data_IF_854591564522
#
_entry.id   IF_854591564522
#
_cell.length_a   1.000
_cell.length_b   1.000
_cell.length_c   1.000
_cell.angle_alpha   90.00
_cell.angle_beta   90.00
_cell.angle_gamma   90.00
#
_symmetry.space_group_name_H-M   'P 1'
#
loop_
_entity.id
_entity.type
_entity.pdbx_description
1 polymer ?
#
# COMPACT_ATOMS: atom_id res chain seq x y z
N UNK A 1 36.09 -6.09 52.15
CA UNK A 1 35.77 -5.55 50.33
C UNK A 1 34.46 -5.58 49.80
N UNK A 2 33.29 -5.11 49.85
CA UNK A 2 32.12 -4.96 48.71
C UNK A 2 31.89 -3.54 47.85
N UNK A 3 32.72 -4.22 47.03
CA UNK A 3 32.86 -3.30 45.86
C UNK A 3 31.18 -3.14 45.49
N UNK A 4 30.20 -2.43 45.62
CA UNK A 4 29.16 -1.80 44.68
C UNK A 4 29.82 -1.39 43.86
N UNK A 5 29.16 -1.84 42.50
CA UNK A 5 29.21 -1.28 41.50
C UNK A 5 27.75 -1.04 41.24
N UNK A 6 27.39 0.19 41.59
CA UNK A 6 26.16 0.69 41.32
C UNK A 6 26.41 1.40 39.39
N UNK A 7 25.40 1.18 38.86
CA UNK A 7 25.50 1.78 37.52
C UNK A 7 25.13 2.85 37.35
N UNK A 8 26.45 3.64 36.50
CA UNK A 8 25.39 5.12 35.98
C UNK A 8 25.04 5.08 34.81
N UNK A 9 23.67 4.27 34.54
CA UNK A 9 23.00 4.43 32.95
C UNK A 9 23.16 6.40 33.16
N UNK A 10 23.42 6.51 31.92
CA UNK A 10 23.62 7.60 31.59
C UNK A 10 22.47 8.17 31.93
N UNK A 11 21.93 9.92 31.59
CA UNK A 11 21.04 10.25 31.51
C UNK A 11 19.98 10.35 30.18
N UNK A 12 20.96 10.51 29.29
CA UNK A 12 20.44 10.44 27.51
C UNK A 12 19.97 9.31 27.35
N UNK A 13 20.10 8.21 27.95
CA UNK A 13 19.66 6.70 27.43
C UNK A 13 18.31 6.46 28.26
N UNK A 14 18.29 6.80 29.68
CA UNK A 14 16.67 6.96 30.00
C UNK A 14 15.80 7.67 29.61
N UNK A 15 16.37 9.02 29.39
CA UNK A 15 15.34 9.82 28.29
C UNK A 15 14.50 9.16 26.95
N UNK A 16 15.54 8.44 26.35
CA UNK A 16 15.20 8.08 25.07
C UNK A 16 14.58 6.69 25.08
N UNK A 17 14.72 6.05 26.38
CA UNK A 17 13.73 4.76 26.99
C UNK A 17 12.69 4.98 26.43
N UNK A 18 12.57 6.27 28.00
CA UNK A 18 11.23 6.87 28.34
C UNK A 18 10.06 7.53 26.88
N UNK A 19 10.96 7.76 25.90
CA UNK A 19 10.14 8.05 24.85
C UNK A 19 10.30 6.73 23.87
N UNK A 20 10.11 5.93 24.04
CA UNK A 20 9.80 4.49 23.19
C UNK A 20 9.11 4.48 24.29
N UNK A 21 8.94 4.05 24.94
CA UNK A 21 7.71 3.13 26.32
C UNK A 21 6.95 4.42 25.98
N UNK A 22 6.41 5.77 25.88
CA UNK A 22 5.61 6.59 25.30
C UNK A 22 4.98 6.51 24.31
N UNK A 23 6.03 6.13 22.98
CA UNK A 23 5.52 5.71 21.85
C UNK A 23 4.62 4.34 21.74
N UNK A 24 5.42 3.28 22.52
CA UNK A 24 5.09 2.05 22.13
C UNK A 24 3.26 2.20 23.01
N UNK A 25 3.76 2.78 24.64
CA UNK A 25 1.82 3.14 24.69
C UNK A 25 0.98 4.18 23.98
N UNK A 26 1.44 4.94 23.58
CA UNK A 26 0.52 5.66 22.22
C UNK A 26 0.17 4.57 21.00
N UNK A 27 0.93 3.54 20.83
CA UNK A 27 0.43 2.91 19.78
C UNK A 27 -0.25 1.71 20.21
N UNK A 28 -0.34 1.34 21.50
CA UNK A 28 -0.93 0.51 21.82
C UNK A 28 -2.26 0.88 22.11
N UNK A 29 -2.56 2.45 22.58
CA UNK A 29 -4.17 3.37 22.77
C UNK A 29 -4.54 3.56 21.25
N UNK A 30 -3.61 3.85 20.84
CA UNK A 30 -4.53 3.99 19.34
C UNK A 30 -4.61 2.61 18.58
N UNK A 31 -4.08 1.74 18.60
CA UNK A 31 -4.43 0.55 17.45
C UNK A 31 -5.15 -0.49 18.40
N UNK A 32 -4.54 -0.98 19.48
CA UNK A 32 -5.10 -2.13 19.87
C UNK A 32 -5.81 -2.16 21.25
N UNK A 33 -6.97 -1.21 21.64
CA UNK A 33 -7.89 -1.46 22.92
C UNK A 33 -8.69 -2.11 22.45
N UNK A 34 -9.51 -2.21 21.29
CA UNK A 34 -10.58 -2.96 21.81
C UNK A 34 -11.27 -3.72 20.01
N UNK A 35 -10.69 -3.12 19.01
CA UNK A 35 -10.73 -3.26 17.47
C UNK A 35 -9.64 -4.09 16.85
N UNK A 36 -8.75 -4.49 17.22
CA UNK A 36 -7.38 -5.08 16.66
C UNK A 36 -7.90 -6.22 15.77
N UNK A 37 -8.69 -7.37 16.34
CA UNK A 37 -8.99 -8.09 15.11
C UNK A 37 -9.74 -7.71 14.27
N UNK A 38 -10.25 -6.71 14.23
CA UNK A 38 -11.13 -5.75 12.65
C UNK A 38 -10.28 -4.84 12.25
N UNK A 39 -8.86 -4.49 13.14
CA UNK A 39 -8.27 -3.55 12.27
C UNK A 39 -6.62 -4.20 11.72
N UNK A 40 -6.65 -5.41 12.17
CA UNK A 40 -5.60 -6.30 11.94
C UNK A 40 -5.11 -6.43 10.23
N UNK A 41 -6.06 -6.31 9.50
CA UNK A 41 -5.83 -7.11 8.22
C UNK A 41 -5.52 -5.59 7.46
N UNK A 42 -5.36 -4.70 7.96
CA UNK A 42 -5.24 -3.12 6.81
C UNK A 42 -3.89 -3.12 7.64
N UNK A 43 -3.32 -3.22 8.82
CA UNK A 43 -2.29 -3.05 9.08
C UNK A 43 -1.11 -4.29 8.22
N UNK A 44 -1.96 -5.12 8.21
CA UNK A 44 -0.64 -6.53 7.74
C UNK A 44 -0.75 -6.13 6.24
N UNK A 45 -2.24 -5.70 5.58
CA UNK A 45 -1.70 -4.68 4.98
C UNK A 45 -0.63 -3.70 3.91
N UNK A 46 -0.59 -2.78 5.39
CA UNK A 46 0.58 -1.78 4.99
C UNK A 46 1.78 -2.78 5.24
N UNK A 47 2.26 -3.36 6.31
CA UNK A 47 3.29 -4.36 6.53
C UNK A 47 3.95 -4.94 5.10
N UNK A 48 2.85 -5.43 4.49
CA UNK A 48 3.16 -6.41 3.07
C UNK A 48 3.44 -5.34 2.35
N UNK A 49 2.89 -4.21 2.16
CA UNK A 49 2.82 -3.07 0.75
C UNK A 49 4.03 -2.89 1.05
N UNK A 50 4.65 -2.35 2.19
CA UNK A 50 6.24 -1.72 2.86
C UNK A 50 7.28 -2.42 2.10
N UNK A 51 7.11 -4.31 2.86
CA UNK A 51 7.73 -5.31 2.69
C UNK A 51 8.12 -5.66 0.93
N UNK A 52 6.75 -5.50 -0.11
CA UNK A 52 6.75 -5.55 -1.08
C UNK A 52 7.94 -4.49 -2.08
N UNK A 53 7.42 -3.07 -1.47
CA UNK A 53 8.89 -2.35 -1.83
C UNK A 53 10.36 -2.44 -1.54
N UNK A 54 10.25 -3.13 -0.38
CA UNK A 54 11.78 -3.18 0.21
C UNK A 54 12.49 -4.35 -0.64
N UNK A 55 11.45 -5.80 -0.99
CA UNK A 55 12.26 -6.59 -0.92
C UNK A 55 12.56 -6.54 -2.35
N UNK A 56 11.82 -5.61 -3.29
CA UNK A 56 11.99 -5.33 -4.73
C UNK A 56 13.64 -4.84 -5.48
N UNK A 57 14.02 -5.69 -6.54
CA UNK A 57 15.01 -4.74 -6.99
C UNK A 57 14.89 -3.49 -6.92
N UNK A 58 14.19 -2.86 -7.15
CA UNK A 58 13.85 -1.71 -7.54
C UNK A 58 13.76 -0.45 -6.26
N UNK A 59 13.90 -1.12 -5.45
CA UNK A 59 13.99 -0.69 -3.62
C UNK A 59 14.33 1.15 -3.47
N UNK A 60 15.11 1.28 -4.75
CA UNK A 60 15.08 2.97 -4.30
C UNK A 60 14.55 3.72 -4.86
N UNK A 61 13.30 3.15 -6.23
CA UNK A 61 12.19 3.99 -6.68
C UNK A 61 11.08 3.69 -6.18
N UNK A 62 11.01 2.32 -5.52
CA UNK A 62 9.99 1.89 -5.36
C UNK A 62 9.40 2.51 -3.59
N UNK A 63 9.90 2.32 -3.02
CA UNK A 63 10.13 2.22 -1.70
C UNK A 63 10.55 3.81 -1.07
N UNK A 64 9.24 4.57 -1.72
CA UNK A 64 9.13 6.16 -1.27
C UNK A 64 7.92 6.41 -0.32
N UNK A 65 7.59 6.82 1.02
CA UNK A 65 8.61 7.16 1.82
C UNK A 65 9.57 6.06 1.86
N UNK A 66 10.38 6.70 2.47
CA UNK A 66 11.61 5.32 3.19
C UNK A 66 11.70 5.86 4.65
N UNK A 67 11.79 4.62 5.80
CA UNK A 67 11.84 5.69 7.21
C UNK A 67 13.87 6.11 7.25
N UNK A 68 13.15 7.42 7.92
CA UNK A 68 14.63 7.83 7.92
C UNK A 68 15.82 7.68 8.56
N UNK A 69 15.47 6.92 9.73
CA UNK A 69 16.84 6.02 10.56
C UNK A 69 17.30 4.95 9.39
N UNK A 70 17.51 4.79 8.33
CA UNK A 70 17.59 3.53 7.23
C UNK A 70 17.96 4.36 6.06
N UNK A 71 17.94 5.59 5.94
CA UNK A 71 18.53 6.29 4.64
C UNK A 71 19.70 7.60 4.77
N UNK A 72 20.97 7.18 4.02
CA UNK A 72 21.76 7.99 3.87
C UNK A 72 21.27 9.52 3.31
N UNK A 73 21.67 10.75 4.18
CA UNK A 73 20.80 11.85 3.54
C UNK A 73 22.05 11.97 2.56
N UNK A 74 23.44 11.90 3.01
CA UNK A 74 24.48 12.60 2.28
C UNK A 74 25.02 12.09 0.65
N UNK A 75 24.63 10.53 0.68
CA UNK A 75 25.02 10.07 -0.42
C UNK A 75 23.29 9.34 -0.85
N UNK A 76 22.56 10.13 -0.60
CA UNK A 76 21.04 9.00 -0.66
C UNK A 76 20.77 8.18 -1.22
N UNK A 77 21.23 7.60 -0.25
CA UNK A 77 21.31 5.58 -0.82
C UNK A 77 20.36 5.17 0.47
N UNK A 78 19.68 3.86 0.59
CA UNK A 78 19.43 3.19 1.40
C UNK A 78 19.94 2.33 2.16
N UNK A 79 20.10 1.92 3.90
CA UNK A 79 20.20 1.37 4.47
C UNK A 79 19.55 -0.39 4.23
N UNK A 80 19.44 -0.68 2.75
CA UNK A 80 18.70 -1.96 2.49
C UNK A 80 18.51 -3.07 3.11
N UNK A 81 19.91 -3.36 3.79
CA UNK A 81 20.24 -4.40 3.97
C UNK A 81 19.76 -4.76 5.54
N UNK A 82 20.45 -3.08 6.41
CA UNK A 82 20.05 -3.09 7.77
C UNK A 82 18.45 -3.30 7.96
N UNK A 83 17.91 -2.25 6.93
CA UNK A 83 16.31 -2.33 7.18
C UNK A 83 15.48 -3.89 7.02
N UNK A 84 16.00 -4.17 6.26
CA UNK A 84 15.78 -5.94 6.04
C UNK A 84 15.81 -6.66 7.37
N UNK A 85 17.23 -6.89 7.69
CA UNK A 85 17.17 -7.39 9.54
C UNK A 85 15.98 -7.11 10.28
N UNK A 86 15.98 -5.49 10.54
CA UNK A 86 14.73 -5.07 11.37
C UNK A 86 13.43 -5.48 10.77
N UNK A 87 13.24 -5.48 9.49
CA UNK A 87 11.67 -5.87 9.34
C UNK A 87 11.58 -7.64 9.40
N UNK A 88 12.69 -8.33 9.39
CA UNK A 88 12.39 -9.80 9.44
C UNK A 88 12.54 -10.33 10.60
N UNK A 89 13.03 -9.42 12.03
CA UNK A 89 11.85 -10.00 13.23
C UNK A 89 10.90 -9.39 13.79
N UNK A 90 10.24 -8.64 12.52
CA UNK A 90 8.39 -9.10 12.49
C UNK A 90 8.01 -10.65 12.36
N UNK A 91 8.32 -11.09 13.38
CA UNK A 91 7.95 -13.01 13.20
C UNK A 91 6.54 -13.01 13.80
N UNK A 92 5.72 -12.84 13.13
CA UNK A 92 4.03 -13.43 13.37
C UNK A 92 3.35 -11.72 12.96
N UNK A 93 2.28 -11.74 13.98
CA UNK A 93 1.09 -10.54 14.13
C UNK A 93 1.63 -9.59 14.98
N UNK A 94 1.67 -8.42 14.54
CA UNK A 94 1.99 -7.29 14.63
C UNK A 94 1.93 -6.81 16.43
N UNK A 95 0.89 -7.37 16.55
CA UNK A 95 0.09 -7.41 18.11
C UNK A 95 1.46 -8.27 19.25
N UNK A 96 1.62 -9.23 18.65
CA UNK A 96 2.65 -9.97 19.26
C UNK A 96 4.05 -9.07 19.47
N UNK A 97 4.77 -8.48 18.61
CA UNK A 97 5.82 -7.57 18.13
C UNK A 97 5.59 -6.62 18.98
N UNK A 98 4.32 -5.84 19.61
CA UNK A 98 4.61 -4.80 20.70
C UNK A 98 4.04 -4.98 21.82
N UNK A 99 3.62 -6.47 22.23
CA UNK A 99 2.89 -7.26 23.44
C UNK A 99 4.38 -7.73 24.14
N UNK A 100 5.53 -8.00 23.63
CA UNK A 100 6.11 -8.39 24.33
C UNK A 100 7.21 -6.97 25.19
N UNK A 101 8.00 -7.10 26.20
CA UNK A 101 8.46 -6.54 27.13
C UNK A 101 9.65 -6.02 26.23
N UNK A 102 9.43 -4.38 26.50
CA UNK A 102 11.38 -4.21 25.87
C UNK A 102 12.25 -4.67 26.68
N UNK A 103 12.31 -6.09 26.00
CA UNK A 103 14.05 -6.22 26.69
C UNK A 103 15.28 -5.83 26.23
N UNK A 104 16.23 -5.14 26.86
CA UNK A 104 17.12 -4.02 26.69
C UNK A 104 17.75 -5.05 25.38
N UNK A 105 17.71 -5.83 24.48
CA UNK A 105 17.93 -5.93 23.12
C UNK A 105 17.84 -5.33 22.20
N UNK A 106 18.65 -4.54 21.39
CA UNK A 106 18.21 -3.29 20.55
C UNK A 106 17.29 -3.57 19.39
N UNK A 107 16.91 -4.67 18.84
CA UNK A 107 16.63 -5.10 17.98
C UNK A 107 14.69 -4.87 17.92
N UNK A 108 14.36 -5.18 19.33
CA UNK A 108 13.10 -4.97 20.08
C UNK A 108 12.87 -3.56 19.39
N UNK A 109 13.49 -2.44 19.90
CA UNK A 109 13.32 -1.49 20.03
C UNK A 109 13.54 -0.61 19.06
N UNK A 110 14.15 -1.29 17.93
CA UNK A 110 14.21 -0.95 16.18
C UNK A 110 13.09 -1.27 15.65
N UNK A 111 12.45 -2.56 15.63
CA UNK A 111 11.33 -2.90 15.20
C UNK A 111 10.12 -2.25 15.48
N UNK A 112 10.37 -1.57 17.13
CA UNK A 112 9.06 -1.52 17.23
C UNK A 112 9.08 0.20 16.20
N UNK A 113 10.05 0.92 16.70
CA UNK A 113 10.25 2.14 15.95
C UNK A 113 9.60 2.07 14.54
N UNK A 114 10.34 0.75 13.49
CA UNK A 114 9.83 0.73 12.40
C UNK A 114 8.24 0.07 12.18
N UNK A 115 7.97 -0.86 13.07
CA UNK A 115 6.17 -0.79 12.73
C UNK A 115 5.75 0.21 13.32
N UNK A 116 6.09 0.68 14.26
CA UNK A 116 5.12 2.49 14.16
C UNK A 116 5.27 3.15 13.13
N UNK A 117 6.54 3.32 12.50
CA UNK A 117 6.48 4.06 11.81
C UNK A 117 6.01 3.89 10.28
N UNK A 118 5.74 2.33 9.63
CA UNK A 118 5.13 2.40 8.68
C UNK A 118 3.49 2.66 9.18
N UNK A 119 2.67 2.28 9.95
CA UNK A 119 1.84 2.67 10.51
C UNK A 119 1.24 3.49 10.55
N UNK A 120 2.20 4.61 11.56
CA UNK A 120 1.58 6.24 11.94
C UNK A 120 1.70 7.30 11.06
N UNK A 121 2.20 7.19 9.74
CA UNK A 121 2.14 7.98 8.86
C UNK A 121 1.05 9.30 8.42
N UNK A 122 0.12 9.24 8.96
CA UNK A 122 -0.91 9.75 9.05
C UNK A 122 -1.46 10.18 6.86
N UNK A 123 -1.02 9.68 6.28
CA UNK A 123 -1.02 10.29 5.17
C UNK A 123 -2.20 9.54 4.65
N UNK A 124 -3.33 8.03 4.95
CA UNK A 124 -3.74 7.99 4.58
C UNK A 124 -4.73 6.82 5.60
N UNK A 125 -5.79 6.51 5.54
CA UNK A 125 -6.10 5.50 5.97
C UNK A 125 -7.29 4.41 4.90
N UNK A 126 -7.16 3.09 5.61
CA UNK A 126 -7.24 1.88 5.18
C UNK A 126 -8.13 1.06 6.34
N UNK A 127 -9.45 1.06 5.29
CA UNK A 127 -10.48 0.18 5.57
C UNK A 127 -10.42 -1.05 4.99
N UNK A 128 -10.66 -1.98 5.67
CA UNK A 128 -11.70 -2.84 4.77
C UNK A 128 -13.03 -3.17 4.74
N UNK A 129 -13.28 -3.43 3.23
CA UNK A 129 -14.77 -3.40 3.00
C UNK A 129 -15.14 -4.43 2.23
N UNK A 130 -16.62 -4.59 2.66
CA UNK A 130 -17.48 -5.47 1.15
C UNK A 130 -17.79 -4.84 0.06
N UNK A 131 -17.83 -5.85 -0.73
CA UNK A 131 -18.53 -4.80 -2.30
C UNK A 131 -19.79 -3.93 -1.87
N UNK A 132 -20.55 -4.54 -1.11
CA UNK A 132 -21.99 -3.44 -0.76
C UNK A 132 -21.84 -2.37 -0.11
N UNK A 133 -20.73 -2.87 0.42
CA UNK A 133 -20.36 -1.12 1.23
C UNK A 133 -19.56 0.04 0.43
N UNK A 134 -19.17 -0.26 -0.37
CA UNK A 134 -18.72 0.82 -1.09
C UNK A 134 -19.61 1.88 -2.11
N UNK A 135 -18.58 3.07 -2.88
CA UNK A 135 -19.36 4.00 -3.37
C UNK A 135 -20.32 3.28 -4.77
N UNK A 136 -21.67 3.76 -4.57
CA UNK A 136 -22.77 3.15 -5.63
C UNK A 136 -21.63 3.34 -7.21
N UNK A 137 -20.91 4.73 -7.77
CA UNK A 137 -20.68 3.89 -8.88
C UNK A 137 -19.84 3.49 -9.02
N UNK A 138 -18.78 3.54 -7.98
CA UNK A 138 -17.50 2.35 -7.67
C UNK A 138 -18.19 0.34 -7.71
N UNK A 139 -19.23 0.13 -7.21
CA UNK A 139 -19.79 -0.67 -7.16
C UNK A 139 -20.37 -1.76 -8.03
N UNK A 140 -21.11 -0.32 -8.99
CA UNK A 140 -21.73 -0.84 -10.65
C UNK A 140 -20.68 -1.15 -11.12
N UNK A 141 -19.48 -0.39 -11.41
CA UNK A 141 -18.50 -0.73 -11.94
C UNK A 141 -17.20 -2.05 -11.93
N UNK A 142 -17.65 -1.91 -10.59
CA UNK A 142 -16.72 -3.52 -10.06
C UNK A 142 -17.53 -4.86 -9.99
N UNK A 143 -19.26 -4.93 -9.73
CA UNK A 143 -20.13 -5.99 -9.71
C UNK A 143 -20.47 -6.09 -11.39
N UNK A 144 -20.18 -5.32 -12.61
CA UNK A 144 -20.62 -5.50 -14.22
C UNK A 144 -19.27 -6.20 -14.34
N UNK A 145 -18.13 -5.78 -13.99
CA UNK A 145 -16.73 -6.70 -14.22
C UNK A 145 -16.63 -8.05 -13.83
N UNK A 146 -17.63 -8.35 -13.03
CA UNK A 146 -17.13 -9.40 -11.96
C UNK A 146 -18.44 -10.46 -12.81
N UNK A 147 -19.18 -9.86 -12.87
CA UNK A 147 -20.86 -10.82 -13.98
C UNK A 147 -19.97 -10.75 -15.29
N UNK A 148 -19.46 -9.56 -16.08
CA UNK A 148 -19.00 -10.46 -17.59
C UNK A 148 -17.68 -11.18 -17.44
N UNK A 149 -16.96 -11.81 -16.42
CA UNK A 149 -15.85 -12.33 -16.02
C UNK A 149 -16.45 -13.94 -15.35
N UNK A 150 -17.99 -13.95 -15.01
CA UNK A 150 -18.14 -15.17 -14.26
C UNK A 150 -18.02 -14.97 -13.00
N UNK A 151 -17.74 -14.38 -12.05
CA UNK A 151 -16.97 -13.69 -10.95
C UNK A 151 -15.50 -14.34 -10.79
N UNK A 152 -14.88 -15.15 -11.79
CA UNK A 152 -13.37 -15.31 -11.97
C UNK A 152 -12.39 -14.43 -11.44
N UNK A 153 -12.77 -13.19 -11.64
CA UNK A 153 -11.88 -11.99 -10.86
C UNK A 153 -12.16 -11.22 -9.64
N UNK A 154 -12.74 -11.99 -8.26
CA UNK A 154 -13.42 -11.75 -7.33
C UNK A 154 -12.52 -11.40 -6.82
N UNK A 155 -12.02 -10.28 -6.32
CA UNK A 155 -10.73 -10.46 -4.61
C UNK A 155 -11.25 -11.09 -3.96
N UNK A 156 -10.17 -11.34 -3.16
CA UNK A 156 -10.19 -11.84 -1.81
C UNK A 156 -10.00 -10.86 -0.83
N UNK A 157 -9.60 -9.73 -1.20
CA UNK A 157 -9.93 -8.64 0.02
C UNK A 157 -9.87 -7.27 -0.56
N UNK A 158 -10.95 -6.36 -0.44
CA UNK A 158 -11.13 -5.28 -0.70
C UNK A 158 -10.86 -4.13 0.35
N UNK A 159 -10.02 -2.98 -0.42
CA UNK A 159 -9.63 -2.27 0.55
C UNK A 159 -10.31 -0.91 0.30
N UNK A 160 -10.75 0.42 0.95
CA UNK A 160 -11.04 1.41 1.17
C UNK A 160 -10.11 2.32 1.18
N UNK A 161 -9.66 3.20 0.19
CA UNK A 161 -8.28 4.76 0.67
C UNK A 161 -8.95 5.36 0.76
N UNK A 162 -8.83 5.88 1.80
CA UNK A 162 -9.66 7.31 2.64
C UNK A 162 -8.32 8.54 2.69
N UNK A 163 -8.31 9.88 2.20
CA UNK A 163 -7.10 10.50 2.36
C UNK A 163 -7.60 11.58 3.25
N UNK A 164 -7.07 12.31 4.01
CA UNK A 164 -7.63 13.57 4.77
C UNK A 164 -7.57 15.05 4.24
N UNK A 165 -8.42 15.28 4.08
CA UNK A 165 -9.43 16.25 3.26
C UNK A 165 -8.34 17.89 3.36
N UNK A 166 -7.43 18.21 4.81
CA UNK A 166 -6.64 19.23 4.96
C UNK A 166 -5.26 18.89 3.83
N UNK A 167 -5.24 17.74 2.87
CA UNK A 167 -4.01 18.02 2.10
C UNK A 167 -4.67 18.86 0.45
N UNK A 168 -3.82 19.70 0.45
CA UNK A 168 -3.73 20.21 -0.90
C UNK A 168 -4.33 19.09 -2.32
N UNK A 169 -3.47 18.66 -2.11
CA UNK A 169 -3.84 17.36 -3.59
C UNK A 169 -5.44 16.70 -3.00
N UNK A 170 -5.95 16.65 -2.19
CA UNK A 170 -6.95 15.98 -1.87
C UNK A 170 -8.51 16.82 -2.41
N UNK A 171 -7.76 18.40 -1.48
CA UNK A 171 -9.18 19.57 -2.21
C UNK A 171 -9.49 19.87 -3.35
N UNK A 172 -8.04 19.42 -4.28
CA UNK A 172 -7.78 20.15 -5.75
C UNK A 172 -9.04 19.25 -6.22
N UNK A 173 -8.85 17.78 -5.79
CA UNK A 173 -9.71 16.63 -6.44
C UNK A 173 -10.76 17.09 -6.59
N UNK A 174 -11.12 17.11 -5.04
CA UNK A 174 -12.61 17.13 -4.71
C UNK A 174 -13.43 18.42 -5.27
N UNK A 175 -12.79 19.24 -5.46
CA UNK A 175 -12.78 21.11 -6.22
C UNK A 175 -13.13 20.53 -7.78
N UNK A 176 -12.36 20.24 -8.17
CA UNK A 176 -12.41 19.21 -9.74
C UNK A 176 -13.20 18.06 -9.99
N UNK A 177 -13.65 17.37 -9.36
CA UNK A 177 -14.55 16.18 -9.37
C UNK A 177 -16.25 17.20 -9.03
N UNK A 178 -16.25 18.21 -8.07
CA UNK A 178 -17.45 18.76 -7.99
C UNK A 178 -18.07 19.21 -9.39
N UNK A 179 -17.20 20.01 -9.92
CA UNK A 179 -17.22 21.10 -11.41
C UNK A 179 -17.44 19.88 -12.38
N UNK A 180 -16.93 18.99 -12.69
CA UNK A 180 -16.40 17.80 -13.66
C UNK A 180 -17.16 16.43 -13.51
N UNK A 181 -17.56 16.39 -12.23
CA UNK A 181 -17.70 15.09 -12.08
C UNK A 181 -16.91 13.95 -11.73
N UNK A 182 -17.04 12.74 -11.39
CA UNK A 182 -16.29 11.90 -11.28
C UNK A 182 -16.75 10.28 -11.99
N UNK A 183 -15.70 9.44 -12.47
CA UNK A 183 -15.92 7.81 -12.66
C UNK A 183 -15.08 6.98 -11.76
N UNK A 184 -15.35 5.91 -12.31
CA UNK A 184 -13.79 4.68 -11.95
C UNK A 184 -13.15 3.90 -13.01
N UNK A 185 -11.99 3.86 -12.77
CA UNK A 185 -11.36 2.99 -13.24
C UNK A 185 -10.13 1.96 -13.23
N UNK A 186 -9.75 0.88 -13.53
CA UNK A 186 -8.47 0.47 -12.62
C UNK A 186 -7.37 0.43 -13.60
N UNK A 187 -6.54 0.23 -12.45
CA UNK A 187 -5.11 0.70 -12.69
C UNK A 187 -4.17 -0.86 -12.27
N UNK A 188 -3.65 -1.37 -13.01
CA UNK A 188 -2.29 -1.90 -12.91
C UNK A 188 -1.11 -2.22 -12.82
N UNK A 189 -0.81 -2.79 -11.39
CA UNK A 189 0.38 -2.01 -11.33
C UNK A 189 1.21 -3.41 -10.17
N UNK A 190 2.70 -3.95 -10.38
CA UNK A 190 3.50 -4.48 -9.63
C UNK A 190 3.21 -4.02 -8.37
N UNK A 191 2.78 -4.94 -7.24
CA UNK A 191 2.76 -4.93 -6.01
C UNK A 191 3.84 -3.74 -5.33
N UNK A 192 5.03 -4.19 -5.32
CA UNK A 192 6.24 -2.99 -5.06
C UNK A 192 5.93 -1.94 -4.96
N UNK A 193 5.05 -1.19 -6.03
CA UNK A 193 5.07 0.23 -6.55
C UNK A 193 3.56 0.09 -5.77
N UNK A 194 3.00 -0.08 -4.90
CA UNK A 194 1.36 0.35 -4.26
C UNK A 194 2.00 0.70 -3.03
N UNK A 195 3.25 1.12 -2.03
CA UNK A 195 3.26 1.71 -1.24
C UNK A 195 3.73 3.35 -1.62
N UNK A 196 4.87 3.38 -2.69
CA UNK A 196 4.88 4.22 -3.39
C UNK A 196 3.69 5.28 -3.46
N UNK A 197 2.85 4.25 -4.13
CA UNK A 197 1.38 4.37 -5.14
C UNK A 197 0.41 5.36 -3.96
N UNK A 198 0.32 5.08 -2.91
CA UNK A 198 -0.47 5.14 -2.11
C UNK A 198 0.19 6.47 -1.07
N UNK A 199 1.56 6.52 -0.75
CA UNK A 199 1.81 7.96 -0.48
C UNK A 199 2.30 9.04 -1.41
N UNK A 200 2.90 8.88 -2.78
CA UNK A 200 2.95 9.98 -3.79
C UNK A 200 1.83 9.93 -4.52
N UNK A 201 0.99 8.97 -4.60
CA UNK A 201 0.05 9.14 -5.76
C UNK A 201 0.39 8.28 -7.08
N UNK A 202 -0.05 8.08 -7.80
CA UNK A 202 -0.06 7.85 -9.45
C UNK A 202 0.85 9.01 -10.13
N UNK A 203 2.22 8.84 -9.91
CA UNK A 203 2.93 9.84 -10.20
C UNK A 203 3.12 9.51 -11.95
N UNK A 204 2.63 10.47 -12.91
CA UNK A 204 2.77 9.38 -14.51
C UNK A 204 3.94 9.67 -14.85
N UNK A 205 5.41 10.38 -14.31
CA UNK A 205 6.66 10.83 -14.23
C UNK A 205 7.36 8.98 -14.35
N UNK A 206 6.78 8.72 -13.25
CA UNK A 206 7.70 7.60 -12.62
C UNK A 206 6.99 5.73 -13.76
N UNK A 207 5.83 5.95 -14.27
CA UNK A 207 5.49 5.28 -14.93
C UNK A 207 5.50 5.05 -16.95
N UNK A 208 6.17 3.56 -16.67
CA UNK A 208 6.68 3.58 -17.96
C UNK A 208 6.35 3.90 -19.20
N UNK A 209 7.10 4.46 -20.09
CA UNK A 209 6.39 5.04 -21.65
C UNK A 209 6.03 3.70 -22.33
N UNK A 210 4.82 3.87 -22.98
CA UNK A 210 3.79 2.97 -23.48
C UNK A 210 3.98 3.74 -25.40
N UNK A 211 3.36 2.98 -26.14
CA UNK A 211 3.56 4.15 -27.37
C UNK A 211 2.24 4.31 -27.82
N UNK A 212 1.15 4.92 -26.26
CA UNK A 212 0.21 5.42 -26.35
C UNK A 212 0.16 6.83 -25.85
N UNK A 213 1.41 6.84 -25.35
CA UNK A 213 1.76 8.85 -24.80
C UNK A 213 1.85 8.15 -23.51
N UNK A 214 2.32 9.89 -22.83
CA UNK A 214 3.30 10.12 -21.66
C UNK A 214 1.88 9.83 -20.88
N UNK A 215 1.31 9.19 -19.87
CA UNK A 215 0.56 9.37 -18.70
C UNK A 215 0.20 8.33 -17.75
N UNK A 216 -0.81 8.50 -16.84
CA UNK A 216 -1.11 7.05 -16.12
C UNK A 216 -2.29 6.50 -16.85
N UNK A 217 -2.21 4.83 -17.19
CA UNK A 217 -3.20 4.01 -17.88
C UNK A 217 -4.30 3.51 -16.91
N UNK A 218 -5.18 3.42 -17.61
CA UNK A 218 -6.25 2.94 -16.82
C UNK A 218 -7.31 2.21 -17.54
N UNK A 219 -7.95 1.37 -17.05
CA UNK A 219 -8.98 0.46 -18.12
C UNK A 219 -10.78 0.44 -17.34
N UNK A 220 -11.59 0.49 -17.98
CA UNK A 220 -12.73 0.48 -17.31
C UNK A 220 -13.05 -1.53 -17.17
N UNK A 221 -12.03 -1.89 -17.97
CA UNK A 221 -12.18 -3.53 -17.75
C UNK A 221 -11.25 -4.01 -16.80
N UNK A 222 -11.76 -4.79 -15.47
CA UNK A 222 -10.69 -5.45 -14.49
C UNK A 222 -10.03 -6.73 -15.42
N UNK A 223 -10.14 -7.51 -16.18
CA UNK A 223 -9.58 -8.45 -16.67
C UNK A 223 -8.20 -7.73 -17.69
N UNK A 224 -8.48 -6.42 -17.79
CA UNK A 224 -6.98 -6.13 -18.90
C UNK A 224 -6.02 -5.49 -17.49
N UNK A 225 -6.73 -4.78 -16.41
CA UNK A 225 -5.95 -4.28 -15.15
C UNK A 225 -5.17 -5.19 -14.37
N UNK A 226 -5.57 -6.59 -14.52
CA UNK A 226 -4.92 -7.53 -14.08
C UNK A 226 -4.02 -8.14 -14.31
N UNK A 227 -3.39 -7.80 -15.88
CA UNK A 227 -2.70 -8.54 -16.59
C UNK A 227 -1.15 -7.65 -16.37
N UNK A 228 -1.21 -6.59 -15.89
CA UNK A 228 -0.33 -5.09 -15.46
C UNK A 228 0.11 -6.30 -13.62
N UNK A 229 -0.97 -6.53 -13.62
CA UNK A 229 -0.84 -6.76 -11.97
C UNK A 229 -0.35 -8.45 -11.72
N UNK A 230 1.17 -8.62 -11.75
CA UNK A 230 1.67 -9.89 -11.90
C UNK A 230 1.95 -10.32 -10.03
N UNK A 231 1.49 -11.58 -10.08
CA UNK A 231 1.51 -12.25 -8.78
C UNK A 231 3.18 -12.14 -8.18
N UNK A 232 3.03 -11.89 -6.90
CA UNK A 232 4.60 -11.46 -6.43
C UNK A 232 4.44 -12.16 -5.14
N UNK A 233 5.44 -12.60 -4.59
CA UNK A 233 5.66 -13.32 -3.35
C UNK A 233 5.30 -12.49 -2.00
N UNK A 234 4.78 -12.77 -1.31
CA UNK A 234 4.44 -11.64 -0.03
C UNK A 234 5.73 -11.70 1.11
N UNK A 235 6.76 -11.10 1.15
CA UNK A 235 7.97 -11.21 1.63
C UNK A 235 7.83 -10.85 3.10
N UNK A 236 6.51 -10.57 3.74
CA UNK A 236 6.06 -10.36 5.05
C UNK A 236 5.53 -11.59 5.40
N UNK A 237 6.23 -12.40 6.16
CA UNK A 237 6.37 -13.85 6.71
C UNK A 237 5.46 -13.63 7.86
N UNK A 238 4.15 -12.64 8.50
CA UNK A 238 3.55 -12.55 9.46
C UNK A 238 2.55 -11.97 9.02
N UNK A 239 2.49 -12.29 7.74
CA UNK A 239 1.12 -11.73 7.26
C UNK A 239 0.22 -12.88 6.89
N UNK A 240 -1.32 -12.61 6.87
CA UNK A 240 -2.45 -13.42 6.71
C UNK A 240 -3.08 -13.28 5.66
N UNK A 241 -2.48 -12.18 4.43
CA UNK A 241 -3.05 -12.37 3.87
C UNK A 241 -3.00 -13.16 2.48
N UNK A 242 -1.72 -13.73 2.53
CA UNK A 242 -1.19 -14.86 1.35
C UNK A 242 0.08 -15.10 1.14
N UNK A 243 0.33 -15.99 0.86
CA UNK A 243 2.09 -16.05 0.38
C UNK A 243 2.21 -15.69 -0.94
N UNK A 244 1.02 -15.62 -2.11
CA UNK A 244 1.54 -15.13 -3.58
C UNK A 244 0.43 -13.98 -3.79
N UNK A 245 0.40 -12.97 -3.26
CA UNK A 245 -0.38 -11.61 -3.91
C UNK A 245 -0.16 -10.77 -5.12
N UNK A 246 -1.16 -10.45 -5.30
CA UNK A 246 -1.51 -9.69 -6.69
C UNK A 246 -2.16 -8.39 -5.97
N UNK A 247 -2.75 -7.23 -6.63
CA UNK A 247 -3.19 -5.96 -6.54
C UNK A 247 -3.66 -5.31 -7.70
N UNK A 248 -4.82 -4.48 -7.76
CA UNK A 248 -5.15 -4.27 -8.39
C UNK A 248 -5.67 -2.75 -8.04
N UNK A 249 -5.72 -1.27 -8.67
CA UNK A 249 -6.10 -0.22 -7.83
C UNK A 249 -7.42 0.43 -8.58
N UNK A 250 -8.48 0.30 -7.97
CA UNK A 250 -9.60 0.76 -8.40
C UNK A 250 -9.33 2.65 -8.39
N UNK A 251 -9.29 3.50 -9.62
CA UNK A 251 -8.82 4.67 -9.13
C UNK A 251 -10.47 5.07 -9.18
N UNK A 252 -10.66 6.39 -8.81
CA UNK A 252 -11.59 7.59 -9.29
C UNK A 252 -10.74 8.82 -9.92
N UNK A 253 -11.63 9.03 -11.25
CA UNK A 253 -10.88 9.60 -12.26
C UNK A 253 -12.05 11.05 -12.41
N UNK A 254 -11.56 12.43 -12.25
CA UNK A 254 -12.17 13.46 -12.77
C UNK A 254 -12.77 13.18 -14.24
N UNK A 255 -14.33 13.41 -14.37
CA UNK A 255 -14.25 13.07 -15.91
C UNK A 255 -13.96 14.90 -16.49
N UNK A 256 -12.10 15.17 -16.66
CA UNK A 256 -12.14 16.18 -17.55
C UNK A 256 -11.49 15.97 -19.05
N UNK A 257 -11.24 17.49 -19.65
CA UNK A 257 -11.28 17.37 -21.05
C UNK A 257 -9.19 17.06 -20.90
N UNK A 258 -8.91 16.86 -20.27
CA UNK A 258 -7.19 16.27 -19.85
C UNK A 258 -6.82 14.64 -20.08
N UNK A 259 -8.46 14.33 -19.81
CA UNK A 259 -8.48 12.71 -19.65
C UNK A 259 -8.41 12.46 -21.17
N UNK A 260 -7.66 11.24 -21.76
CA UNK A 260 -7.61 11.19 -23.43
C UNK A 260 -8.33 9.41 -23.26
N UNK A 261 -9.72 9.64 -23.56
CA UNK A 261 -10.16 8.07 -24.00
C UNK A 261 -9.80 7.71 -25.41
N UNK A 262 -8.96 6.39 -25.01
CA UNK A 262 -8.58 5.73 -26.23
C UNK A 262 -9.43 4.64 -26.55
N UNK A 263 -10.38 5.27 -28.37
CA UNK A 263 -11.51 4.84 -28.67
C UNK A 263 -11.47 3.81 -29.26
N UNK A 264 -10.55 2.44 -29.11
CA UNK A 264 -10.75 0.84 -29.12
C UNK A 264 -11.92 0.60 -28.03
N UNK A 265 -13.24 0.85 -27.90
CA UNK A 265 -14.10 0.91 -27.22
C UNK A 265 -14.05 1.20 -26.00
N UNK A 266 -13.86 2.57 -25.83
CA UNK A 266 -13.76 3.26 -24.61
C UNK A 266 -13.26 2.06 -23.27
N UNK A 267 -12.60 1.49 -23.87
CA UNK A 267 -11.86 0.58 -22.88
C UNK A 267 -10.55 1.17 -22.28
N UNK A 268 -10.01 1.89 -22.26
CA UNK A 268 -8.76 2.44 -22.08
C UNK A 268 -8.91 4.30 -21.29
N UNK A 269 -7.96 4.20 -20.70
CA UNK A 269 -7.67 6.10 -20.21
C UNK A 269 -6.88 6.44 -20.32
N UNK A 270 -5.85 7.44 -20.89
CA UNK A 270 -4.54 7.86 -20.95
C UNK A 270 -4.71 9.40 -19.57
N UNK A 271 -4.41 9.35 -18.67
CA UNK A 271 -4.69 10.78 -17.95
C UNK A 271 -3.15 11.26 -17.84
N UNK A 272 -2.78 12.31 -17.79
CA UNK A 272 -1.44 13.28 -17.91
C UNK A 272 -1.49 13.88 -16.63
N UNK A 273 -2.25 14.68 -16.25
CA UNK A 273 -2.45 15.29 -15.04
C UNK A 273 -3.02 14.60 -13.57
N UNK A 274 -1.80 14.39 -12.46
CA UNK A 274 -2.33 13.37 -11.68
C UNK A 274 -3.11 14.26 -10.83
N UNK A 275 -3.06 14.94 -10.12
CA UNK A 275 -4.17 15.74 -9.79
C UNK A 275 -5.70 15.15 -9.81
N UNK A 276 -6.07 14.66 -11.54
CA UNK A 276 -7.49 14.38 -11.73
C UNK A 276 -7.79 12.85 -11.13
N UNK A 277 -6.60 12.05 -10.63
CA UNK A 277 -6.89 10.71 -10.14
C UNK A 277 -6.42 10.74 -8.45
N UNK A 278 -7.72 9.48 -7.88
CA UNK A 278 -7.49 9.23 -6.66
C UNK A 278 -7.32 7.77 -6.66
N UNK A 279 -6.44 7.56 -5.93
CA UNK A 279 -6.88 5.59 -5.65
C UNK A 279 -7.71 5.82 -4.75
N UNK A 280 -9.38 4.80 -4.77
CA UNK A 280 -10.21 5.09 -3.74
C UNK A 280 -9.96 3.55 -3.36
N UNK A 281 -9.98 2.37 -4.57
CA UNK A 281 -9.99 1.13 -3.64
C UNK A 281 -8.75 0.12 -4.00
N UNK A 282 -8.61 -0.66 -3.24
CA UNK A 282 -7.42 -1.86 -3.42
C UNK A 282 -7.89 -3.60 -3.60
N UNK A 283 -7.61 -3.87 -4.89
CA UNK A 283 -8.54 -5.82 -4.77
C UNK A 283 -7.12 -6.43 -5.17
N UNK A 284 -6.74 -6.56 -3.82
CA UNK A 284 -6.20 -7.90 -3.14
C UNK A 284 -6.55 -9.29 -3.63
N UNK A 285 -5.42 -10.06 -4.73
CA UNK A 285 -6.04 -11.29 -4.97
C UNK A 285 -4.93 -12.15 -3.81
N UNK A 286 -5.45 -13.13 -3.73
CA UNK A 286 -4.36 -14.15 -2.96
C UNK A 286 -4.49 -15.64 -3.80
N UNK A 287 -2.81 -16.00 -4.11
CA UNK A 287 -2.77 -17.34 -4.80
C UNK A 287 -3.51 -18.35 -3.86
N UNK A 288 -3.48 -18.44 -2.93
CA UNK A 288 -3.89 -19.23 -1.80
C UNK A 288 -5.37 -19.85 -1.42
N UNK A 289 -6.22 -18.90 -1.70
CA UNK A 289 -7.84 -19.00 -2.07
C UNK A 289 -7.81 -19.09 -2.78
N UNK A 290 -8.46 -20.34 -4.01
CA UNK A 290 -8.90 -20.76 -4.96
C UNK A 290 -8.57 -19.93 -6.21
N UNK A 291 -7.57 -19.15 -6.51
CA UNK A 291 -7.57 -18.91 -7.72
C UNK A 291 -6.73 -19.48 -8.76
N UNK A 292 -7.25 -21.09 -8.93
CA UNK A 292 -6.27 -21.46 -10.42
C UNK A 292 -6.46 -21.05 -11.62
N UNK A 293 -7.32 -19.58 -11.74
CA UNK A 293 -7.68 -19.68 -13.25
C UNK A 293 -7.14 -18.32 -13.86
N UNK A 294 -6.25 -17.80 -13.18
CA UNK A 294 -5.85 -16.63 -13.94
C UNK A 294 -4.49 -16.80 -14.55
N UNK A 295 -4.00 -17.40 -14.46
CA UNK A 295 -2.96 -18.47 -15.47
C UNK A 295 -3.42 -18.75 -16.99
N UNK A 296 -4.26 -18.43 -17.23
CA UNK A 296 -4.87 -18.35 -18.60
C UNK A 296 -5.03 -17.16 -18.93
N UNK A 297 -5.09 -15.94 -18.45
CA UNK A 297 -5.29 -15.25 -19.05
C UNK A 297 -3.50 -14.56 -19.88
N UNK A 298 -3.35 -15.08 -21.19
CA UNK A 298 -1.93 -15.12 -22.00
C UNK A 298 -1.68 -13.77 -22.20
N UNK A 299 -0.63 -13.26 -21.54
CA UNK A 299 -0.47 -11.45 -22.03
C UNK A 299 -0.13 -11.74 -23.39
N UNK A 300 0.05 -12.65 -24.46
CA UNK A 300 0.51 -12.96 -25.51
C UNK A 300 -0.38 -12.24 -26.81
N UNK A 301 -2.04 -11.90 -25.79
CA UNK A 301 -3.37 -11.49 -27.42
C UNK A 301 -3.63 -10.01 -27.40
N UNK A 302 -3.21 -9.49 -25.63
CA UNK A 302 -2.88 -7.62 -25.88
C UNK A 302 -2.12 -7.40 -27.11
N UNK A 303 -2.37 -6.54 -27.85
CA UNK A 303 -1.88 -5.89 -29.13
C UNK A 303 -0.53 -4.89 -28.24
N UNK A 304 0.06 -4.64 -27.48
CA UNK A 304 0.84 -4.08 -26.44
C UNK A 304 1.94 -4.70 -26.42
N UNK A 305 2.52 -5.65 -26.91
CA UNK A 305 3.90 -6.40 -26.69
C UNK A 305 4.79 -5.98 -28.00
#
# INVERSE_FOLDING_TARGET
>A
DDHDEDGHVQPKQQQQEEKLENLRESFLEQFLPNEWPKKYICFDLRLTLFASALYSLKTTTVLKPYPRDYYDHDHQEIHRNELIKVFETISGPVNRVLSHPLDEQCHNRQTVKLVHWILSQGLFDIKHVKIEDIDQKARDILENNLEEQRHRLRPNYLFAITFPNNRNRIRKFNDLAAQYGSFYAFHGSPMENFHSILHNGLIYSLNKRNMLGIGTYFSSKLEVAILFSPFGRNNFKGSRLGKKLSCVAMCEIVDHPDVEAKKKKDTYYLVSNDELIRVAYLLLYSSDSSITNLHHLNVSSIPFG
#
